data_IF_889695139742
#
_entry.id   IF_889695139742
#
_cell.length_a   1.000
_cell.length_b   1.000
_cell.length_c   1.000
_cell.angle_alpha   90.00
_cell.angle_beta   90.00
_cell.angle_gamma   90.00
#
_symmetry.space_group_name_H-M   'P 1'
#
loop_
_entity.id
_entity.type
_entity.pdbx_description
1 polymer ?
#
# COMPACT_ATOMS: atom_id res chain seq x y z
N UNK A 1 -1.68 -14.05 14.07
CA UNK A 1 -2.73 -13.88 12.74
C UNK A 1 -3.85 -15.27 13.20
N UNK A 2 -4.91 -14.71 13.02
CA UNK A 2 -6.39 -15.76 12.75
C UNK A 2 -6.87 -16.25 11.95
N UNK A 3 -5.88 -15.58 10.59
CA UNK A 3 -6.53 -15.61 8.94
C UNK A 3 -5.17 -15.18 8.02
N UNK A 4 -4.80 -16.10 7.76
CA UNK A 4 -3.74 -15.62 6.63
C UNK A 4 -3.86 -15.81 5.45
N UNK A 5 -3.43 -14.57 4.43
CA UNK A 5 -4.45 -14.76 2.75
C UNK A 5 -2.46 -14.44 2.22
N UNK A 6 -2.44 -15.47 0.96
CA UNK A 6 -1.61 -15.56 0.27
C UNK A 6 -1.66 -15.36 -1.32
N UNK A 7 -1.24 -14.27 -1.77
CA UNK A 7 -1.46 -14.16 -3.27
C UNK A 7 0.46 -14.44 -3.70
N UNK A 8 0.41 -15.21 -4.96
CA UNK A 8 1.60 -15.66 -5.79
C UNK A 8 1.36 -15.29 -7.29
N UNK A 9 2.57 -15.53 -7.87
CA UNK A 9 2.54 -15.28 -9.49
C UNK A 9 3.47 -16.29 -9.65
N UNK A 10 3.59 -17.20 -10.37
CA UNK A 10 4.64 -18.06 -10.78
C UNK A 10 4.27 -17.28 -12.36
N UNK A 11 5.58 -17.50 -13.13
CA UNK A 11 5.80 -17.21 -14.49
C UNK A 11 5.24 -18.11 -15.49
N UNK A 12 4.80 -19.38 -15.06
CA UNK A 12 4.59 -20.01 -15.64
C UNK A 12 2.88 -20.80 -15.66
N UNK A 13 2.44 -19.69 -14.61
CA UNK A 13 0.85 -19.72 -14.36
C UNK A 13 0.10 -18.80 -13.53
N UNK A 14 -0.99 -18.46 -13.79
CA UNK A 14 -2.15 -17.29 -13.19
C UNK A 14 -1.43 -17.27 -11.83
N UNK A 15 -2.28 -15.93 -11.39
CA UNK A 15 -2.37 -15.68 -10.10
C UNK A 15 -3.32 -16.37 -9.37
N UNK A 16 -2.54 -16.66 -8.27
CA UNK A 16 -3.67 -17.36 -6.92
C UNK A 16 -3.52 -17.21 -5.94
N UNK A 17 -5.02 -16.89 -5.16
CA UNK A 17 -5.16 -17.05 -3.42
C UNK A 17 -5.02 -18.17 -2.68
N UNK A 18 -4.21 -18.30 -1.51
CA UNK A 18 -4.41 -19.12 -0.82
C UNK A 18 -4.82 -18.65 0.43
N UNK A 19 -6.06 -18.66 1.11
CA UNK A 19 -6.71 -18.69 2.27
C UNK A 19 -6.19 -19.16 3.38
N UNK A 20 -6.44 -19.33 4.74
CA UNK A 20 -6.04 -20.35 5.08
C UNK A 20 -6.18 -19.78 7.27
N UNK A 21 -7.02 -20.33 7.84
CA UNK A 21 -7.60 -19.54 9.30
C UNK A 21 -7.05 -20.78 9.89
N UNK A 22 -6.88 -20.70 11.16
CA UNK A 22 -6.28 -20.95 12.39
C UNK A 22 -6.90 -22.83 12.66
N UNK A 23 -8.45 -22.88 12.14
CA UNK A 23 -8.85 -24.05 11.94
C UNK A 23 -9.00 -25.37 11.33
N UNK A 24 -7.43 -24.90 10.68
CA UNK A 24 -6.43 -25.64 9.97
C UNK A 24 -7.42 -26.45 8.27
N UNK A 25 -8.12 -25.31 7.98
CA UNK A 25 -9.05 -25.49 7.15
C UNK A 25 -8.14 -24.43 5.84
N UNK A 26 -7.73 -24.89 4.81
CA UNK A 26 -7.38 -23.37 4.00
C UNK A 26 -8.18 -23.57 2.16
N UNK A 27 -8.31 -23.05 1.80
CA UNK A 27 -9.18 -22.83 0.11
C UNK A 27 -8.29 -22.20 -0.62
N UNK A 28 -8.00 -22.40 -2.39
CA UNK A 28 -7.36 -22.38 -3.12
C UNK A 28 -7.82 -21.66 -4.59
N UNK A 29 -8.15 -21.11 -4.89
CA UNK A 29 -8.61 -19.92 -6.21
C UNK A 29 -7.98 -19.00 -6.79
N UNK A 30 -8.14 -18.85 -8.02
CA UNK A 30 -7.59 -18.21 -9.09
C UNK A 30 -8.01 -16.68 -8.78
N UNK A 31 -7.19 -15.78 -8.72
CA UNK A 31 -7.14 -14.73 -8.43
C UNK A 31 -7.72 -13.63 -9.09
N UNK A 32 -9.01 -13.22 -8.78
CA UNK A 32 -9.65 -11.76 -9.58
C UNK A 32 -9.89 -10.85 -8.49
N UNK A 33 -9.53 -10.71 -7.52
CA UNK A 33 -9.94 -9.40 -6.48
C UNK A 33 -8.84 -8.53 -6.10
N UNK A 34 -7.52 -8.80 -5.90
CA UNK A 34 -5.97 -8.41 -5.71
C UNK A 34 -5.69 -7.77 -7.06
N UNK A 35 -4.38 -6.50 -6.75
CA UNK A 35 -3.84 -6.02 -7.99
C UNK A 35 -3.02 -7.41 -8.45
N UNK A 36 -2.98 -7.21 -9.80
CA UNK A 36 -2.08 -8.48 -10.71
C UNK A 36 -0.68 -8.22 -10.37
N UNK A 37 0.34 -9.18 -10.15
CA UNK A 37 1.55 -9.20 -9.42
C UNK A 37 2.52 -9.20 -10.71
N UNK A 38 3.19 -8.95 -11.14
CA UNK A 38 4.29 -9.15 -12.32
C UNK A 38 4.82 -10.42 -12.15
N UNK A 39 5.08 -10.82 -10.88
CA UNK A 39 5.70 -12.18 -10.42
C UNK A 39 6.25 -11.94 -8.67
N UNK A 40 6.13 -12.80 -8.28
CA UNK A 40 6.54 -12.86 -6.38
C UNK A 40 5.24 -13.49 -5.92
N UNK A 41 5.49 -13.46 -4.30
CA UNK A 41 4.76 -13.57 -3.49
C UNK A 41 4.19 -12.32 -2.64
N UNK A 42 3.20 -11.93 -2.54
CA UNK A 42 2.26 -11.30 -1.37
C UNK A 42 1.93 -11.75 -0.34
N UNK A 43 2.23 -11.98 1.12
CA UNK A 43 1.35 -12.62 2.51
C UNK A 43 0.73 -11.23 3.04
N UNK A 44 -0.58 -11.50 3.28
CA UNK A 44 -1.07 -10.70 4.42
C UNK A 44 -1.68 -11.09 5.25
N UNK A 45 -1.01 -10.80 6.24
CA UNK A 45 -1.48 -11.57 8.26
C UNK A 45 -2.79 -10.64 8.55
N UNK A 46 -3.85 -11.35 8.87
CA UNK A 46 -4.56 -10.78 9.44
C UNK A 46 -4.78 -11.12 10.85
N UNK A 47 -3.69 -9.83 11.59
CA UNK A 47 -3.67 -9.60 12.82
C UNK A 47 -4.80 -9.98 13.81
N UNK A 48 -4.75 -11.02 15.36
CA UNK A 48 -5.26 -10.83 16.15
C UNK A 48 -4.97 -9.15 17.30
N UNK A 49 -6.46 -9.00 17.64
CA UNK A 49 -6.45 -8.05 18.41
C UNK A 49 -5.18 -7.42 19.66
N UNK A 50 -4.86 -9.07 20.04
CA UNK A 50 -4.00 -8.89 20.92
C UNK A 50 -2.18 -8.80 20.50
N UNK A 51 -2.31 -8.49 19.05
CA UNK A 51 -0.79 -8.77 18.40
C UNK A 51 -0.91 -7.66 17.48
N UNK A 52 -1.30 -6.52 18.13
CA UNK A 52 -1.23 -5.14 17.04
C UNK A 52 0.15 -4.13 17.92
N UNK A 53 1.06 -4.96 18.53
CA UNK A 53 2.23 -4.55 18.41
C UNK A 53 3.38 -4.36 17.07
N UNK A 54 2.43 -5.49 16.25
CA UNK A 54 3.12 -5.59 15.05
C UNK A 54 2.96 -4.84 14.15
N UNK A 55 1.87 -3.97 14.12
CA UNK A 55 1.61 -2.68 13.60
C UNK A 55 2.42 -1.46 13.81
N UNK A 56 3.61 -1.86 14.70
CA UNK A 56 4.32 -0.05 15.21
C UNK A 56 5.29 -0.74 14.85
N UNK A 57 5.72 0.95 13.96
CA UNK A 57 7.07 0.40 13.35
C UNK A 57 8.55 0.63 13.88
N UNK A 58 8.61 0.63 15.08
CA UNK A 58 9.95 0.36 15.82
C UNK A 58 9.88 -0.76 15.72
N UNK A 59 8.51 -1.83 16.25
CA UNK A 59 9.03 -3.03 16.58
C UNK A 59 9.04 -3.80 15.00
N UNK A 60 8.44 -3.03 13.87
CA UNK A 60 8.77 -3.77 13.02
C UNK A 60 10.34 -3.79 12.23
N UNK A 61 11.09 -2.35 12.70
CA UNK A 61 12.16 -2.13 12.43
C UNK A 61 13.33 -3.50 13.34
N UNK A 62 13.08 -3.04 14.61
CA UNK A 62 13.68 -3.99 15.29
C UNK A 62 13.78 -5.49 14.56
N UNK A 63 12.63 -6.32 13.91
CA UNK A 63 12.08 -7.38 13.88
C UNK A 63 13.23 -7.57 12.21
N UNK A 64 12.63 -6.74 11.60
CA UNK A 64 13.53 -6.79 9.65
C UNK A 64 15.19 -7.03 10.32
N UNK A 65 15.55 -5.95 11.25
CA UNK A 65 16.85 -5.67 11.60
C UNK A 65 17.22 -7.48 11.96
N UNK A 66 16.55 -8.15 13.14
CA UNK A 66 17.63 -8.70 14.11
C UNK A 66 16.98 -10.04 12.71
N UNK A 67 16.37 -10.29 11.79
CA UNK A 67 15.81 -11.20 11.28
C UNK A 67 16.64 -11.12 9.86
N UNK A 68 17.27 -10.06 9.31
CA UNK A 68 17.69 -9.73 7.99
C UNK A 68 18.87 -10.40 7.19
N UNK A 69 19.72 -9.83 8.74
CA UNK A 69 21.48 -9.90 8.96
C UNK A 69 22.37 -11.01 7.85
N UNK A 70 21.32 -11.77 7.17
CA UNK A 70 22.63 -12.86 6.32
C UNK A 70 21.30 -12.60 5.11
N UNK A 71 20.59 -12.16 4.64
CA UNK A 71 19.88 -11.84 3.60
C UNK A 71 20.75 -10.85 2.84
N UNK A 72 20.97 -11.29 1.21
CA UNK A 72 21.68 -10.60 0.08
C UNK A 72 21.05 -9.54 -0.88
N UNK A 73 19.12 -9.97 -0.16
CA UNK A 73 18.24 -9.03 -1.26
C UNK A 73 18.67 -8.01 -0.12
N UNK A 74 17.96 -6.63 -0.46
CA UNK A 74 17.79 -5.46 -0.44
C UNK A 74 16.12 -5.59 0.49
N UNK A 75 16.11 -5.62 1.65
CA UNK A 75 13.95 -5.18 2.30
C UNK A 75 13.99 -3.71 2.54
N UNK A 76 13.10 -3.89 2.28
CA UNK A 76 12.28 -1.98 2.31
C UNK A 76 11.30 -2.10 3.12
N UNK A 77 11.42 -1.36 3.79
CA UNK A 77 9.71 -0.88 4.88
C UNK A 77 9.49 0.04 4.76
N UNK A 78 7.86 0.00 4.24
CA UNK A 78 6.98 1.34 4.33
C UNK A 78 7.12 1.95 5.81
N UNK A 79 7.00 3.15 5.56
CA UNK A 79 6.77 4.11 6.86
C UNK A 79 6.18 5.16 6.40
N UNK A 80 5.35 5.85 8.19
CA UNK A 80 4.75 7.15 7.89
C UNK A 80 6.02 7.99 8.17
N UNK A 81 6.17 9.48 7.19
CA UNK A 81 6.67 10.38 7.62
C UNK A 81 6.12 11.82 7.55
N UNK A 82 5.94 12.08 8.83
CA UNK A 82 5.23 13.50 8.58
C UNK A 82 6.74 14.74 8.56
N UNK A 83 6.06 15.51 7.35
CA UNK A 83 7.18 16.60 7.03
C UNK A 83 6.08 17.58 7.57
N UNK A 84 6.61 18.60 8.84
CA UNK A 84 6.25 19.53 9.48
C UNK A 84 6.89 20.87 7.96
N UNK A 85 5.75 21.63 7.50
CA UNK A 85 5.82 22.18 7.10
C UNK A 85 5.46 23.90 7.67
N UNK A 86 6.76 24.76 8.28
CA UNK A 86 6.85 25.93 8.42
C UNK A 86 5.94 26.52 7.34
N UNK A 87 4.53 26.93 7.94
CA UNK A 87 3.90 28.05 6.60
C UNK A 87 4.46 29.49 7.37
N UNK A 88 5.11 30.24 7.05
CA UNK A 88 5.58 31.47 7.03
C UNK A 88 4.36 32.13 7.07
N UNK A 89 4.25 33.23 7.19
CA UNK A 89 2.85 34.41 7.11
C UNK A 89 2.90 35.07 5.87
N UNK A 90 4.63 35.05 4.87
CA UNK A 90 4.50 36.07 3.80
C UNK A 90 3.46 35.37 2.65
N UNK A 91 2.99 34.60 2.49
CA UNK A 91 2.14 34.33 1.13
C UNK A 91 1.43 34.51 1.44
N UNK A 92 0.33 35.04 2.03
CA UNK A 92 -0.91 35.17 2.30
C UNK A 92 -1.25 36.85 1.30
N UNK A 93 -0.89 37.48 0.94
CA UNK A 93 -0.80 38.54 0.38
C UNK A 93 -0.84 38.53 -1.49
N UNK A 94 -0.65 37.03 -1.58
CA UNK A 94 -0.44 36.76 -3.31
C UNK A 94 -1.59 36.52 -4.16
N UNK A 95 -2.92 36.12 -3.66
CA UNK A 95 -3.97 35.61 -4.28
C UNK A 95 -5.12 36.06 -4.67
N UNK A 96 -5.28 38.04 -4.52
CA UNK A 96 -6.22 38.51 -4.92
C UNK A 96 -6.07 39.27 -6.04
N UNK A 97 -5.61 38.90 -6.73
CA UNK A 97 -5.73 39.81 -8.30
C UNK A 97 -5.78 38.62 -9.22
N UNK A 98 -6.91 38.21 -9.46
CA UNK A 98 -7.06 37.74 -10.98
C UNK A 98 -8.57 37.48 -10.93
N UNK A 99 -9.14 38.31 -11.53
CA UNK A 99 -10.69 38.85 -12.38
C UNK A 99 -10.84 37.94 -13.21
N UNK A 100 -12.17 37.16 -13.38
CA UNK A 100 -12.74 36.47 -14.33
C UNK A 100 -13.46 37.18 -15.87
N UNK A 101 -12.41 37.00 -16.90
CA UNK A 101 -12.79 37.85 -18.07
C UNK A 101 -13.67 36.94 -18.74
N UNK A 102 -14.93 37.08 -19.73
CA UNK A 102 -15.87 36.30 -19.90
C UNK A 102 -15.38 35.97 -21.47
N UNK A 103 -15.80 34.86 -22.60
CA UNK A 103 -15.69 34.99 -23.84
C UNK A 103 -16.68 33.65 -24.13
N UNK A 104 -17.34 34.57 -25.23
CA UNK A 104 -18.98 34.39 -26.04
C UNK A 104 -18.86 32.86 -26.65
N UNK A 105 -20.10 32.39 -26.78
CA UNK A 105 -20.56 31.40 -27.56
C UNK A 105 -20.42 32.07 -28.85
N UNK A 106 -19.69 31.28 -29.73
CA UNK A 106 -20.53 31.38 -31.43
C UNK A 106 -20.86 29.83 -31.98
N UNK A 107 -22.13 29.55 -32.68
CA UNK A 107 -22.64 28.65 -32.92
C UNK A 107 -22.46 28.08 -34.33
N UNK A 108 -22.85 26.95 -34.78
CA UNK A 108 -22.87 26.40 -36.60
C UNK A 108 -21.86 25.73 -36.82
N UNK A 109 -22.07 24.28 -36.92
CA UNK A 109 -22.91 23.14 -37.74
C UNK A 109 -21.90 23.33 -39.03
N UNK A 110 -21.35 21.97 -39.49
CA UNK A 110 -21.53 21.37 -40.58
C UNK A 110 -21.34 19.79 -40.01
#
# INVERSE_FOLDING_TARGET
>A
ADKVTVVSKNNADDQYVWESTASGHFTVKKDDSHEPLKRGTRLILHLKEDQTEYLEERRLKELVKKHSEFISFPISLSVEKTQETEVTDDEAELDEDKKPEEEKAKDDKV
#
